data_IF_342302185007
#
_entry.id   IF_342302185007
#
_cell.length_a   1.000
_cell.length_b   1.000
_cell.length_c   1.000
_cell.angle_alpha   90.00
_cell.angle_beta   90.00
_cell.angle_gamma   90.00
#
_symmetry.space_group_name_H-M   'P 1'
#
loop_
_entity.id
_entity.type
_entity.pdbx_description
1 polymer ?
#
# COMPACT_ATOMS: atom_id res chain seq x y z
N UNK A 1 19.65 19.41 17.79
CA UNK A 1 19.24 18.96 16.93
C UNK A 1 19.35 17.71 16.74
N UNK A 2 18.92 16.36 16.85
CA UNK A 2 19.32 14.98 16.83
C UNK A 2 18.66 14.57 15.17
N UNK A 3 19.54 14.51 14.28
CA UNK A 3 19.02 14.11 13.18
C UNK A 3 18.84 12.71 13.31
N UNK A 4 17.33 12.46 13.64
CA UNK A 4 16.73 10.67 13.67
C UNK A 4 16.53 10.16 12.61
N UNK A 5 17.06 10.53 11.42
CA UNK A 5 16.46 10.11 10.01
C UNK A 5 16.95 8.37 10.12
N UNK A 6 18.07 8.13 10.77
CA UNK A 6 18.57 6.93 11.17
C UNK A 6 18.29 6.10 12.12
N UNK A 7 16.92 6.57 12.78
CA UNK A 7 16.32 5.20 13.83
C UNK A 7 15.29 4.08 13.86
N UNK A 8 14.81 4.72 12.78
CA UNK A 8 13.50 3.76 11.84
C UNK A 8 14.33 2.44 11.56
N UNK A 9 14.03 1.54 11.20
CA UNK A 9 14.81 0.50 10.29
C UNK A 9 14.04 0.43 9.38
N UNK A 10 14.67 0.30 7.93
CA UNK A 10 14.48 0.88 6.75
C UNK A 10 13.65 -0.35 6.27
N UNK A 11 13.94 -2.02 6.87
CA UNK A 11 13.01 -3.04 6.64
C UNK A 11 11.11 -2.75 7.09
N UNK A 12 11.05 -1.74 8.29
CA UNK A 12 9.96 -1.11 8.76
C UNK A 12 9.19 -0.43 7.81
N UNK A 13 9.98 0.47 7.37
CA UNK A 13 9.48 1.33 6.15
C UNK A 13 8.64 0.49 5.07
N UNK A 14 10.00 -0.33 4.40
CA UNK A 14 9.42 -0.97 3.48
C UNK A 14 7.95 -2.43 3.56
N UNK A 15 7.63 -2.72 4.62
CA UNK A 15 6.96 -3.46 5.75
C UNK A 15 5.14 -2.89 5.65
N UNK A 16 5.65 -1.70 6.12
CA UNK A 16 4.89 -0.28 6.35
C UNK A 16 3.81 0.65 5.48
N UNK A 17 4.67 0.51 3.98
CA UNK A 17 4.44 0.91 2.71
C UNK A 17 4.19 -0.45 1.95
N UNK A 18 4.76 -1.36 1.95
CA UNK A 18 4.00 -2.60 0.99
C UNK A 18 2.57 -3.41 1.69
N UNK A 19 2.36 -3.33 3.03
CA UNK A 19 1.12 -3.88 2.87
C UNK A 19 -0.26 -3.12 2.57
N UNK A 20 -0.37 -1.04 2.68
CA UNK A 20 -1.39 -0.75 2.17
C UNK A 20 -1.14 -0.83 0.70
N UNK A 21 0.24 -0.32 -0.12
CA UNK A 21 0.29 -0.83 -1.92
C UNK A 21 -0.16 -1.84 -1.95
N UNK A 22 0.19 -2.85 -1.27
CA UNK A 22 -0.35 -4.32 -1.87
C UNK A 22 -2.16 -4.09 -1.65
N UNK A 23 -2.64 -4.11 -0.44
CA UNK A 23 -4.11 -3.60 -0.38
C UNK A 23 -4.82 -3.20 -1.38
N UNK A 24 -4.22 -2.01 -1.91
CA UNK A 24 -4.93 -0.84 -2.69
C UNK A 24 -5.11 -1.48 -3.73
N UNK A 25 -3.78 -1.67 -4.91
CA UNK A 25 -3.48 -3.04 -5.86
C UNK A 25 -5.01 -3.89 -5.77
N UNK A 26 -5.32 -4.47 -5.03
CA UNK A 26 -6.28 -5.79 -4.39
C UNK A 26 -7.75 -5.17 -4.66
N UNK A 27 -7.90 -3.58 -3.80
CA UNK A 27 -9.00 -2.50 -4.04
C UNK A 27 -9.35 -2.17 -5.70
N UNK A 28 -8.16 -2.15 -6.19
CA UNK A 28 -8.76 -1.59 -7.72
C UNK A 28 -8.98 -3.37 -8.11
N UNK A 29 -8.22 -3.65 -8.40
CA UNK A 29 -8.43 -5.63 -8.88
C UNK A 29 -9.93 -6.01 -8.86
N UNK A 30 -10.62 -5.66 -7.37
CA UNK A 30 -11.62 -5.97 -6.37
C UNK A 30 -12.68 -4.88 -7.27
N UNK A 31 -12.57 -3.53 -7.69
CA UNK A 31 -13.55 -2.55 -8.58
C UNK A 31 -13.45 -3.22 -9.78
N UNK A 32 -12.71 -3.52 -10.38
CA UNK A 32 -12.19 -3.85 -11.95
C UNK A 32 -13.84 -4.70 -12.21
N UNK A 33 -13.94 -5.76 -11.11
CA UNK A 33 -14.95 -6.58 -11.07
C UNK A 33 -16.48 -6.44 -10.38
N UNK A 34 -16.14 -5.52 -10.18
CA UNK A 34 -17.49 -4.96 -8.77
C UNK A 34 -18.30 -3.48 -9.84
N UNK A 35 -19.53 -3.33 -10.75
CA UNK A 35 -20.28 -2.49 -10.53
C UNK A 35 -19.64 -1.63 -12.01
N UNK A 36 -18.99 -0.56 -11.51
CA UNK A 36 -18.55 0.36 -12.72
C UNK A 36 -17.57 -0.24 -13.38
N UNK A 37 -17.26 -0.25 -14.72
CA UNK A 37 -16.07 -0.99 -15.18
C UNK A 37 -16.13 -2.48 -15.09
N UNK A 38 -17.02 -3.06 -14.06
CA UNK A 38 -17.29 -4.71 -14.73
C UNK A 38 -18.06 -5.07 -15.75
N UNK A 39 -18.74 -4.83 -17.04
CA UNK A 39 -19.32 -5.15 -17.65
C UNK A 39 -20.37 -5.81 -17.63
N UNK A 40 -20.87 -5.82 -16.14
CA UNK A 40 -22.23 -6.75 -15.96
C UNK A 40 -23.20 -5.23 -15.97
#
# INVERSE_FOLDING_TARGET
>A
MVDTIGMIPLWIIGTVTGIPVIGLIGIFFYGSYSRLGSSL
#
